data_IF_328122849235
#
_entry.id   IF_328122849235
#
_cell.length_a   1.000
_cell.length_b   1.000
_cell.length_c   1.000
_cell.angle_alpha   90.00
_cell.angle_beta   90.00
_cell.angle_gamma   90.00
#
_symmetry.space_group_name_H-M   'P 1'
#
loop_
_entity.id
_entity.type
_entity.pdbx_description
1 polymer ?
#
# COMPACT_ATOMS: atom_id res chain seq x y z
N UNK A 1 -12.15 -24.51 26.42
CA UNK A 1 -13.61 -24.26 25.19
C UNK A 1 -13.80 -25.13 24.68
N UNK A 2 -14.92 -25.98 24.12
CA UNK A 2 -15.00 -26.91 24.11
C UNK A 2 -16.31 -26.38 22.92
N UNK A 3 -16.63 -27.30 22.12
CA UNK A 3 -17.94 -27.89 21.05
C UNK A 3 -18.58 -29.23 21.04
N UNK A 4 -19.90 -29.29 20.56
CA UNK A 4 -20.78 -30.11 20.47
C UNK A 4 -20.62 -30.79 19.61
N UNK A 5 -19.56 -31.43 18.90
CA UNK A 5 -19.11 -32.41 17.43
C UNK A 5 -18.81 -33.54 17.77
N UNK A 6 -19.11 -34.19 16.48
CA UNK A 6 -19.40 -35.89 16.64
C UNK A 6 -17.88 -36.46 16.02
N UNK A 7 -16.59 -35.58 15.77
CA UNK A 7 -15.39 -35.58 15.72
C UNK A 7 -14.43 -34.71 16.57
N UNK A 8 -13.38 -35.47 16.93
CA UNK A 8 -12.64 -34.01 17.13
C UNK A 8 -11.78 -35.11 18.82
N UNK A 9 -11.12 -34.09 19.35
CA UNK A 9 -10.87 -34.46 20.82
C UNK A 9 -11.40 -34.34 22.35
N UNK A 10 -12.15 -35.50 22.33
CA UNK A 10 -12.88 -35.13 23.77
C UNK A 10 -12.47 -34.31 24.72
N UNK A 11 -13.01 -34.07 25.75
CA UNK A 11 -12.49 -33.14 26.53
C UNK A 11 -12.70 -33.62 27.70
N UNK A 12 -11.36 -33.70 28.31
CA UNK A 12 -11.10 -34.98 29.21
C UNK A 12 -11.66 -34.43 30.72
N UNK A 13 -12.58 -34.17 30.79
CA UNK A 13 -13.13 -33.31 32.39
C UNK A 13 -14.55 -34.31 32.58
N UNK A 14 -14.38 -34.68 33.53
CA UNK A 14 -16.05 -35.18 34.10
C UNK A 14 -17.30 -34.25 33.69
N UNK A 15 -18.10 -34.63 33.15
CA UNK A 15 -19.44 -33.49 32.91
C UNK A 15 -19.45 -33.23 31.61
N UNK A 16 -18.28 -33.59 30.72
CA UNK A 16 -18.16 -33.21 29.46
C UNK A 16 -18.64 -33.85 27.84
N UNK A 17 -19.28 -34.97 28.75
CA UNK A 17 -19.71 -36.22 27.66
C UNK A 17 -20.02 -35.65 26.45
N UNK A 18 -20.11 -35.65 25.27
CA UNK A 18 -20.09 -35.15 24.01
C UNK A 18 -19.57 -34.23 23.54
N UNK A 19 -18.38 -34.02 24.49
CA UNK A 19 -17.50 -32.42 23.90
C UNK A 19 -16.83 -32.59 23.37
N UNK A 20 -15.85 -31.83 22.55
CA UNK A 20 -14.91 -31.69 22.01
C UNK A 20 -14.05 -30.21 21.98
N UNK A 21 -12.68 -30.52 22.04
CA UNK A 21 -11.96 -29.30 22.44
C UNK A 21 -11.99 -28.40 20.64
N UNK A 22 -12.37 -26.94 20.92
CA UNK A 22 -12.07 -26.80 20.43
C UNK A 22 -10.94 -26.24 19.74
N UNK A 23 -10.84 -26.23 18.13
CA UNK A 23 -9.58 -25.90 17.60
C UNK A 23 -8.88 -24.62 18.34
N UNK A 24 -9.70 -23.75 18.00
CA UNK A 24 -9.02 -22.02 18.26
C UNK A 24 -8.31 -21.86 19.86
N UNK A 25 -8.49 -23.31 20.86
CA UNK A 25 -7.61 -23.44 21.91
C UNK A 25 -6.17 -23.22 21.70
N UNK A 26 -6.28 -24.61 20.56
CA UNK A 26 -4.40 -24.59 20.04
C UNK A 26 -3.93 -24.06 18.87
N UNK A 27 -4.72 -24.25 18.00
CA UNK A 27 -4.32 -23.40 16.41
C UNK A 27 -3.62 -22.07 16.93
N UNK A 28 -3.53 -21.26 17.29
CA UNK A 28 -2.37 -20.25 17.66
C UNK A 28 -1.32 -20.34 17.99
N UNK A 29 -1.03 -21.64 18.51
CA UNK A 29 0.50 -22.49 18.97
C UNK A 29 1.29 -22.81 17.23
N UNK A 30 0.23 -22.87 16.10
CA UNK A 30 0.52 -23.19 14.61
C UNK A 30 1.70 -21.49 14.36
N UNK A 31 1.65 -21.04 14.79
CA UNK A 31 2.29 -19.61 14.76
C UNK A 31 3.80 -19.40 14.94
N UNK A 32 3.97 -20.67 16.03
CA UNK A 32 5.09 -20.70 17.12
C UNK A 32 5.54 -21.75 16.24
N UNK A 33 5.02 -22.79 15.74
CA UNK A 33 5.46 -24.31 15.05
C UNK A 33 6.23 -23.87 13.92
N UNK A 34 5.33 -22.93 12.96
CA UNK A 34 5.77 -22.87 11.61
C UNK A 34 7.06 -21.63 11.74
N UNK A 35 7.34 -21.01 12.87
CA UNK A 35 8.30 -20.31 13.21
C UNK A 35 9.84 -20.79 13.54
N UNK A 36 9.20 -22.14 14.28
CA UNK A 36 10.38 -23.08 14.58
C UNK A 36 10.59 -24.10 13.75
N UNK A 37 9.77 -23.81 12.80
CA UNK A 37 10.37 -25.02 10.77
C UNK A 37 10.90 -24.31 10.63
N UNK A 38 10.76 -22.66 10.09
CA UNK A 38 11.74 -21.89 9.17
C UNK A 38 13.48 -21.87 9.82
N UNK A 39 13.11 -21.80 11.05
CA UNK A 39 14.54 -21.32 11.71
C UNK A 39 15.15 -22.30 12.89
N UNK A 40 16.43 -22.04 13.34
CA UNK A 40 16.34 -22.60 14.47
C UNK A 40 16.64 -21.63 15.52
N UNK A 41 16.86 -20.56 14.90
CA UNK A 41 16.76 -19.19 16.05
C UNK A 41 15.58 -18.95 16.23
N UNK A 42 14.23 -19.28 16.09
CA UNK A 42 12.70 -18.85 15.99
C UNK A 42 12.66 -18.45 17.56
N UNK A 43 13.45 -18.43 18.96
CA UNK A 43 13.36 -17.95 19.98
C UNK A 43 13.59 -16.79 20.05
N UNK A 44 14.42 -15.93 19.17
CA UNK A 44 14.25 -14.77 18.65
C UNK A 44 13.31 -13.93 18.54
N UNK A 45 12.29 -14.38 17.75
CA UNK A 45 11.41 -14.27 17.28
C UNK A 45 9.92 -14.25 18.75
N UNK A 46 10.07 -15.11 19.49
CA UNK A 46 8.86 -15.48 20.32
C UNK A 46 9.50 -15.32 21.77
N UNK A 47 10.48 -15.13 22.08
CA UNK A 47 11.30 -14.79 23.60
C UNK A 47 12.09 -13.49 24.23
N UNK A 48 12.54 -13.18 22.93
CA UNK A 48 13.41 -12.04 23.29
C UNK A 48 12.84 -10.92 23.37
N UNK A 49 12.78 -9.98 24.51
CA UNK A 49 12.32 -8.87 25.04
C UNK A 49 12.11 -7.81 23.80
N UNK A 50 12.95 -8.03 23.42
CA UNK A 50 13.23 -7.03 22.56
C UNK A 50 12.37 -6.98 20.98
N UNK A 51 11.98 -8.06 20.55
CA UNK A 51 11.08 -8.35 19.92
C UNK A 51 9.55 -7.70 19.90
N UNK A 52 9.50 -7.20 19.02
CA UNK A 52 7.56 -6.85 18.86
C UNK A 52 6.96 -7.50 18.14
N UNK A 53 5.59 -8.21 18.84
CA UNK A 53 5.15 -8.96 18.05
C UNK A 53 3.25 -8.20 17.99
N UNK A 54 2.82 -8.03 16.51
CA UNK A 54 2.13 -7.59 16.05
C UNK A 54 0.73 -8.37 15.25
N UNK A 55 0.08 -8.60 15.62
CA UNK A 55 -1.13 -9.63 14.89
C UNK A 55 -2.24 -9.01 14.12
N UNK A 56 -1.98 -9.30 12.52
CA UNK A 56 -3.15 -8.61 11.84
C UNK A 56 -4.28 -9.67 11.60
N UNK A 57 -5.60 -8.87 12.11
CA UNK A 57 -6.53 -10.22 11.85
C UNK A 57 -7.81 -9.62 11.71
N UNK A 58 -8.87 -10.60 11.54
CA UNK A 58 -10.00 -10.14 11.03
C UNK A 58 -11.05 -10.12 12.43
N UNK A 59 -11.96 -9.32 12.70
CA UNK A 59 -12.91 -8.80 13.73
C UNK A 59 -12.88 -10.17 14.74
N UNK A 60 -13.29 -11.53 14.17
CA UNK A 60 -13.80 -12.56 14.70
C UNK A 60 -12.92 -13.37 15.19
N UNK A 61 -11.48 -13.32 15.03
CA UNK A 61 -10.55 -13.74 15.47
C UNK A 61 -10.00 -12.85 17.05
N UNK A 62 -10.95 -11.65 17.38
CA UNK A 62 -10.43 -10.87 18.59
C UNK A 62 -9.93 -11.58 19.82
N UNK A 63 -11.14 -12.43 20.12
CA UNK A 63 -11.06 -13.13 21.41
C UNK A 63 -9.98 -13.80 21.22
N UNK A 64 -9.64 -14.74 20.13
CA UNK A 64 -8.41 -16.09 20.40
C UNK A 64 -7.19 -15.02 20.28
N UNK A 65 -6.70 -13.69 19.80
CA UNK A 65 -5.22 -13.12 19.56
C UNK A 65 -5.56 -12.33 20.97
N UNK A 66 -6.49 -11.50 21.36
CA UNK A 66 -5.93 -10.50 22.42
C UNK A 66 -6.65 -11.13 23.81
N UNK A 67 -7.06 -12.41 23.88
CA UNK A 67 -7.58 -13.27 25.43
C UNK A 67 -6.78 -14.20 25.42
N UNK A 68 -7.22 -15.01 24.59
CA UNK A 68 -6.49 -16.49 25.07
C UNK A 68 -5.17 -17.24 24.82
N UNK A 69 -4.75 -16.53 23.09
CA UNK A 69 -3.50 -16.76 22.88
C UNK A 69 -2.46 -16.06 23.88
N UNK A 70 -2.35 -14.93 24.15
CA UNK A 70 -2.00 -13.90 25.30
C UNK A 70 -2.02 -14.61 26.83
N UNK A 71 -3.00 -14.93 27.08
CA UNK A 71 -3.24 -16.19 28.67
C UNK A 71 -2.55 -17.15 28.05
N UNK A 72 -2.23 -17.98 27.45
CA UNK A 72 -1.62 -19.26 26.97
C UNK A 72 -0.22 -18.65 27.25
N UNK A 73 0.40 -17.66 26.52
CA UNK A 73 1.60 -17.18 26.03
C UNK A 73 2.05 -16.80 27.52
N UNK A 74 1.15 -15.92 28.49
CA UNK A 74 1.78 -15.74 29.99
C UNK A 74 1.74 -16.57 30.73
N UNK A 75 0.75 -17.61 30.79
CA UNK A 75 0.79 -18.70 31.80
C UNK A 75 2.44 -19.53 31.88
N UNK A 76 2.90 -19.90 30.24
CA UNK A 76 3.83 -20.34 29.77
C UNK A 76 5.24 -19.36 30.74
N UNK A 77 4.90 -18.58 30.64
CA UNK A 77 6.12 -17.33 31.23
C UNK A 77 7.44 -17.11 30.20
N UNK A 78 7.72 -17.69 30.04
CA UNK A 78 8.91 -17.39 28.50
C UNK A 78 8.60 -16.75 27.39
N UNK A 79 7.43 -16.67 26.99
CA UNK A 79 6.63 -15.89 25.89
C UNK A 79 6.78 -14.47 26.00
N UNK A 80 7.17 -13.65 24.66
CA UNK A 80 6.90 -12.19 24.82
C UNK A 80 5.14 -12.16 24.55
N UNK A 81 4.51 -11.40 24.66
CA UNK A 81 2.99 -10.95 24.84
C UNK A 81 2.90 -9.62 23.65
N UNK A 82 1.49 -9.74 22.59
CA UNK A 82 1.14 -9.06 21.91
C UNK A 82 1.56 -7.62 22.04
N UNK A 83 2.36 -6.40 21.35
CA UNK A 83 2.33 -5.34 21.30
C UNK A 83 0.87 -4.59 20.87
N UNK A 84 0.66 -5.22 19.93
CA UNK A 84 -0.86 -4.68 18.71
C UNK A 84 -1.49 -5.69 18.66
N UNK A 85 -2.98 -5.56 18.27
CA UNK A 85 -3.25 -6.78 17.29
C UNK A 85 -4.51 -5.28 16.58
N UNK A 86 -3.93 -5.17 15.40
CA UNK A 86 -4.40 -4.05 14.41
C UNK A 86 -6.07 -5.55 14.12
N UNK A 87 -7.14 -5.39 14.43
CA UNK A 87 -8.25 -6.09 13.66
C UNK A 87 -9.14 -5.45 12.57
N UNK A 88 -9.14 -5.75 11.44
CA UNK A 88 -10.07 -5.24 10.66
C UNK A 88 -11.56 -6.29 10.59
N UNK A 89 -12.71 -5.40 10.37
CA UNK A 89 -13.86 -5.49 9.93
C UNK A 89 -14.14 -6.58 9.05
N UNK A 90 -15.31 -6.63 8.14
CA UNK A 90 -15.35 -7.35 7.14
C UNK A 90 -15.37 -6.30 5.85
N UNK A 91 -15.10 -7.46 4.84
CA UNK A 91 -14.82 -6.69 3.57
C UNK A 91 -16.02 -7.68 3.07
N UNK A 92 -17.22 -6.55 2.03
CA UNK A 92 -18.18 -7.80 1.58
C UNK A 92 -17.67 -7.55 -0.17
N UNK A 93 -18.73 -8.43 -0.44
CA UNK A 93 -18.25 -8.00 -2.12
C UNK A 93 -19.90 -7.79 -2.74
N UNK A 94 -20.15 -6.79 -3.55
CA UNK A 94 -21.22 -6.40 -4.11
C UNK A 94 -22.26 -6.46 -3.28
N UNK A 95 -22.12 -5.58 -1.69
CA UNK A 95 -22.81 -5.72 -0.64
C UNK A 95 -23.40 -7.01 -0.27
N UNK A 96 -22.70 -8.49 -0.43
CA UNK A 96 -22.69 -9.44 0.16
C UNK A 96 -21.69 -10.20 1.14
N UNK A 97 -21.81 -11.15 1.97
CA UNK A 97 -20.63 -11.35 2.37
C UNK A 97 -19.92 -12.18 1.42
N UNK A 98 -18.58 -12.27 1.77
CA UNK A 98 -17.63 -13.03 0.80
C UNK A 98 -17.49 -14.18 1.37
N UNK A 99 -17.69 -15.44 0.65
CA UNK A 99 -17.88 -16.54 1.23
C UNK A 99 -17.63 -17.68 0.20
N UNK A 100 -16.77 -18.70 -0.33
CA UNK A 100 -15.88 -19.76 -0.58
C UNK A 100 -17.06 -20.97 -1.19
N UNK A 101 -17.74 -21.21 0.35
CA UNK A 101 -18.77 -22.48 0.26
C UNK A 101 -19.83 -22.16 -1.12
N UNK A 102 -20.52 -20.55 -1.07
CA UNK A 102 -21.09 -20.13 -1.95
C UNK A 102 -20.69 -19.49 -3.81
N UNK A 103 -19.44 -19.92 -3.71
CA UNK A 103 -18.53 -19.52 -4.89
C UNK A 103 -18.83 -17.62 -4.89
N UNK A 104 -18.71 -17.01 -4.05
CA UNK A 104 -18.86 -15.75 -3.71
C UNK A 104 -18.22 -15.02 -3.31
N UNK A 105 -16.84 -14.74 -4.25
CA UNK A 105 -15.86 -14.45 -4.14
C UNK A 105 -14.86 -14.03 -5.73
N UNK A 106 -13.80 -12.81 -5.35
CA UNK A 106 -12.87 -12.56 -6.46
C UNK A 106 -12.19 -13.85 -6.12
N UNK A 107 -11.76 -14.12 -7.43
CA UNK A 107 -10.62 -15.23 -7.15
C UNK A 107 -9.28 -14.77 -7.11
N UNK A 108 -8.37 -14.79 -6.90
CA UNK A 108 -7.33 -13.78 -7.69
C UNK A 108 -6.34 -14.69 -8.76
N UNK A 109 -6.52 -15.42 -9.11
CA UNK A 109 -6.02 -16.33 -10.37
C UNK A 109 -7.12 -16.37 -11.17
N UNK A 110 -8.04 -16.28 -11.31
CA UNK A 110 -9.25 -15.49 -12.54
C UNK A 110 -9.03 -14.00 -12.37
N UNK A 111 -8.87 -13.44 -11.47
CA UNK A 111 -8.61 -11.99 -11.61
C UNK A 111 -7.18 -11.49 -12.40
N UNK A 112 -5.88 -12.15 -12.39
CA UNK A 112 -5.12 -11.85 -12.68
C UNK A 112 -4.98 -12.79 -14.33
N UNK A 113 -5.92 -13.33 -14.79
CA UNK A 113 -5.99 -14.27 -16.15
C UNK A 113 -6.66 -13.03 -17.22
N UNK A 114 -7.93 -12.52 -15.70
CA UNK A 114 -8.46 -11.21 -16.65
C UNK A 114 -8.06 -9.77 -17.07
N UNK A 115 -6.98 -9.88 -15.93
CA UNK A 115 -6.39 -8.50 -15.84
C UNK A 115 -5.48 -8.27 -15.69
N UNK A 116 -4.80 -8.70 -16.60
CA UNK A 116 -2.75 -9.01 -16.67
C UNK A 116 -2.26 -7.59 -16.49
N UNK A 117 -1.40 -7.58 -15.40
CA UNK A 117 -0.71 -6.26 -15.36
C UNK A 117 -1.50 -5.17 -14.50
N UNK A 118 -2.22 -5.75 -13.89
CA UNK A 118 -3.34 -4.97 -13.07
C UNK A 118 -3.06 -5.37 -11.44
N UNK A 119 -1.93 -5.98 -11.04
CA UNK A 119 -1.79 -6.51 -9.72
C UNK A 119 -1.96 -5.27 -8.74
N UNK A 120 -1.15 -4.08 -8.88
CA UNK A 120 -1.20 -2.57 -8.41
C UNK A 120 -2.60 -2.30 -8.37
N UNK A 121 -3.49 -2.09 -9.64
CA UNK A 121 -4.90 -1.95 -9.24
C UNK A 121 -5.77 -2.17 -7.90
N UNK A 122 -5.51 -3.56 -7.84
CA UNK A 122 -6.28 -4.38 -6.85
C UNK A 122 -5.58 -3.95 -5.49
N UNK A 123 -4.51 -3.96 -5.49
CA UNK A 123 -3.42 -3.48 -4.30
C UNK A 123 -4.09 -2.54 -3.92
N UNK A 124 -4.28 -1.38 -4.40
CA UNK A 124 -4.39 -0.11 -4.11
C UNK A 124 -6.39 0.05 -3.94
N UNK A 125 -7.09 -0.78 -4.67
CA UNK A 125 -8.33 -0.16 -4.44
C UNK A 125 -8.46 -1.29 -2.95
N UNK A 126 -8.19 -2.91 -2.34
CA UNK A 126 -8.20 -3.53 -1.09
C UNK A 126 -7.61 -2.40 -0.32
N UNK A 127 -6.78 -1.72 -0.79
CA UNK A 127 -5.97 -1.07 0.80
C UNK A 127 -6.92 0.46 0.80
N UNK A 128 -7.34 1.16 -0.67
CA UNK A 128 -7.82 2.19 -0.01
C UNK A 128 -9.67 2.16 0.56
N UNK A 129 -9.96 0.56 0.28
CA UNK A 129 -11.09 0.30 1.03
C UNK A 129 -11.03 -0.40 1.99
N UNK A 130 -10.11 -0.85 2.91
CA UNK A 130 -9.54 -2.14 3.89
C UNK A 130 -10.51 -1.34 4.93
N UNK A 131 -11.07 -2.34 5.45
CA UNK A 131 -12.04 -2.43 6.43
C UNK A 131 -11.38 -1.85 8.22
N UNK A 132 -11.19 -0.88 8.26
CA UNK A 132 -9.95 -0.35 8.95
C UNK A 132 -11.05 -0.15 10.48
N UNK A 133 -12.18 0.57 10.67
CA UNK A 133 -13.00 0.96 11.33
C UNK A 133 -14.55 0.72 11.37
N UNK A 134 -14.69 0.16 10.20
CA UNK A 134 -16.15 -0.50 9.72
C UNK A 134 -16.26 -1.46 8.86
N UNK A 135 -17.00 -2.47 8.60
CA UNK A 135 -17.32 -3.07 7.68
C UNK A 135 -17.43 -2.19 6.11
N UNK A 136 -17.11 -2.88 5.09
CA UNK A 136 -16.37 -2.43 3.61
C UNK A 136 -17.13 -2.83 2.28
N UNK A 137 -17.30 -2.34 1.69
CA UNK A 137 -17.77 -3.23 0.25
C UNK A 137 -16.84 -3.05 -0.78
N UNK A 138 -16.45 -4.01 -1.60
CA UNK A 138 -15.59 -4.44 -2.84
C UNK A 138 -16.85 -4.30 -3.98
N UNK A 139 -16.57 -3.36 -4.83
CA UNK A 139 -17.65 -3.28 -5.86
C UNK A 139 -16.54 -3.50 -7.77
N UNK A 140 -16.86 -3.66 -8.15
CA UNK A 140 -16.63 -3.17 -9.58
C UNK A 140 -16.47 -2.42 -10.22
N UNK A 141 -17.52 -1.43 -9.70
CA UNK A 141 -17.85 -0.19 -9.87
C UNK A 141 -16.59 0.85 -9.38
N UNK A 142 -16.31 0.61 -8.06
CA UNK A 142 -15.58 1.84 -7.38
C UNK A 142 -14.37 1.04 -7.92
N UNK A 143 -13.96 -0.14 -8.22
CA UNK A 143 -12.76 -0.89 -8.12
C UNK A 143 -12.39 0.19 -9.88
N UNK A 144 -13.23 0.18 -11.10
CA UNK A 144 -13.35 1.24 -12.12
C UNK A 144 -12.97 2.21 -11.64
N UNK A 145 -13.87 2.81 -11.15
CA UNK A 145 -13.73 4.69 -10.56
C UNK A 145 -12.81 5.12 -10.01
N UNK A 146 -11.81 3.86 -9.23
CA UNK A 146 -10.67 4.66 -8.86
C UNK A 146 -9.50 4.21 -9.46
N UNK A 147 -9.36 3.37 -10.43
CA UNK A 147 -8.65 3.31 -11.21
C UNK A 147 -9.10 4.12 -12.44
N UNK A 148 -9.55 4.72 -13.03
CA UNK A 148 -9.94 5.75 -13.71
C UNK A 148 -9.28 6.97 -13.47
N UNK A 149 -9.96 7.52 -12.24
CA UNK A 149 -10.11 8.63 -11.64
C UNK A 149 -9.19 9.00 -10.78
N UNK A 150 -8.83 8.17 -9.70
CA UNK A 150 -7.28 8.66 -9.12
C UNK A 150 -6.50 7.90 -9.44
N UNK A 151 -6.11 6.58 -9.77
CA UNK A 151 -4.40 6.23 -10.21
C UNK A 151 -4.50 6.75 -11.83
N UNK A 152 -5.50 6.90 -12.69
CA UNK A 152 -4.75 7.47 -14.27
C UNK A 152 -5.08 8.91 -14.11
N UNK A 153 -5.76 9.41 -13.59
CA UNK A 153 -6.52 11.03 -13.74
C UNK A 153 -5.60 11.72 -12.55
N UNK A 154 -5.04 11.36 -11.76
CA UNK A 154 -4.25 11.84 -10.80
C UNK A 154 -2.28 11.23 -11.15
N UNK A 155 -2.05 10.13 -10.58
CA UNK A 155 -1.22 9.51 -10.35
C UNK A 155 0.11 9.57 -11.84
N UNK A 156 -1.07 8.45 -12.77
CA UNK A 156 -0.59 8.44 -14.44
C UNK A 156 -0.38 10.09 -15.33
N UNK A 157 -1.52 10.93 -15.10
CA UNK A 157 -1.70 12.48 -15.29
C UNK A 157 -0.10 12.95 -15.45
N UNK A 158 0.08 13.02 -13.88
CA UNK A 158 1.32 13.86 -13.22
C UNK A 158 2.38 13.50 -13.56
N UNK A 159 2.85 12.21 -13.77
CA UNK A 159 4.04 10.99 -14.32
C UNK A 159 4.43 11.73 -15.43
N UNK A 160 3.40 11.37 -16.57
CA UNK A 160 3.03 11.45 -17.72
C UNK A 160 3.36 12.98 -18.55
N UNK A 161 2.48 13.45 -17.76
CA UNK A 161 3.46 15.33 -17.84
C UNK A 161 4.54 15.60 -17.39
N UNK A 162 5.35 15.21 -16.54
CA UNK A 162 6.30 15.48 -16.07
C UNK A 162 7.65 15.05 -17.04
N UNK A 163 7.23 14.05 -17.45
CA UNK A 163 8.46 13.02 -18.67
C UNK A 163 8.00 13.23 -20.02
N UNK A 164 6.84 13.71 -20.31
CA UNK A 164 6.32 14.03 -21.82
C UNK A 164 6.97 15.49 -21.84
N UNK A 165 6.86 16.66 -21.07
CA UNK A 165 7.35 17.88 -21.23
C UNK A 165 8.69 17.84 -21.07
N UNK A 166 9.50 17.16 -20.32
CA UNK A 166 11.07 16.99 -20.01
C UNK A 166 11.43 16.36 -21.51
N UNK A 167 10.64 15.17 -21.91
CA UNK A 167 11.30 14.61 -23.39
C UNK A 167 11.24 15.46 -24.30
N UNK A 168 9.84 16.31 -24.55
CA UNK A 168 9.75 17.44 -25.70
C UNK A 168 10.67 18.48 -25.89
N UNK A 169 11.22 19.46 -24.57
CA UNK A 169 11.53 20.53 -24.20
C UNK A 169 13.22 20.60 -24.32
N UNK A 170 13.76 19.01 -23.56
CA UNK A 170 15.41 19.22 -23.15
C UNK A 170 15.53 17.46 -23.70
N UNK A 171 14.93 16.94 -24.85
CA UNK A 171 15.46 15.69 -24.85
C UNK A 171 15.79 14.52 -24.54
N UNK A 172 14.97 14.78 -22.89
CA UNK A 172 14.83 13.53 -22.41
C UNK A 172 15.82 13.75 -20.81
N UNK A 173 16.47 15.11 -21.23
CA UNK A 173 17.37 15.36 -20.44
C UNK A 173 17.24 16.18 -18.86
N UNK A 174 17.70 16.26 -17.87
CA UNK A 174 17.22 16.79 -16.75
C UNK A 174 17.79 18.11 -16.70
N UNK A 175 16.73 18.86 -16.66
CA UNK A 175 17.50 20.25 -16.57
C UNK A 175 17.44 20.92 -15.85
N UNK A 176 18.46 21.72 -15.48
CA UNK A 176 19.23 22.28 -13.94
C UNK A 176 18.59 22.72 -13.20
N UNK A 177 18.33 22.88 -11.75
CA UNK A 177 17.19 23.56 -10.92
C UNK A 177 17.84 25.16 -10.99
N UNK A 178 17.26 26.11 -11.55
CA UNK A 178 17.59 27.37 -11.08
C UNK A 178 17.25 28.54 -10.04
N UNK A 179 16.89 29.48 -9.96
CA UNK A 179 16.47 30.43 -8.83
C UNK A 179 15.36 30.10 -8.49
N UNK A 180 14.56 29.43 -6.90
CA UNK A 180 13.41 28.70 -7.12
C UNK A 180 12.79 30.29 -6.42
N UNK A 181 11.26 30.30 -6.96
CA UNK A 181 10.52 31.29 -6.09
C UNK A 181 9.88 30.67 -4.85
N UNK A 182 9.31 31.66 -4.15
CA UNK A 182 8.24 31.66 -2.62
C UNK A 182 7.31 30.30 -3.23
N UNK A 183 7.03 29.94 -4.24
CA UNK A 183 6.18 29.35 -4.44
C UNK A 183 6.56 27.41 -4.36
N UNK A 184 7.68 27.72 -5.19
CA UNK A 184 8.25 26.84 -5.04
C UNK A 184 9.36 26.31 -4.16
N UNK A 185 9.64 27.11 -3.29
CA UNK A 185 9.84 26.55 -1.95
C UNK A 185 8.73 26.20 -0.81
N UNK A 186 7.67 26.70 -1.00
CA UNK A 186 6.05 26.22 -0.38
C UNK A 186 5.67 24.74 -0.80
N UNK A 187 5.93 24.38 -2.17
CA UNK A 187 6.10 23.06 -2.83
C UNK A 187 6.92 22.25 -2.63
N UNK A 188 7.60 22.65 -2.21
CA UNK A 188 8.97 21.44 -1.91
C UNK A 188 8.77 21.46 -0.65
N UNK A 189 8.88 22.63 0.45
CA UNK A 189 8.33 22.12 1.95
C UNK A 189 7.23 21.35 2.08
N UNK A 190 6.14 21.48 1.34
CA UNK A 190 4.76 20.75 1.19
C UNK A 190 5.03 19.18 0.96
N UNK A 191 6.25 18.69 0.07
CA UNK A 191 6.71 17.38 -0.18
C UNK A 191 7.35 17.37 0.86
N UNK A 192 8.35 17.78 1.53
CA UNK A 192 9.43 17.05 2.79
C UNK A 192 8.16 17.22 4.03
N UNK A 193 7.04 17.43 4.11
CA UNK A 193 6.30 17.37 5.24
C UNK A 193 5.80 15.51 5.27
N UNK A 194 5.49 15.44 3.75
CA UNK A 194 4.79 14.15 3.57
C UNK A 194 5.35 12.72 4.41
N UNK A 195 7.01 12.40 4.59
CA UNK A 195 7.50 11.73 5.10
C UNK A 195 7.04 11.58 6.50
N UNK A 196 7.10 12.42 7.28
CA UNK A 196 6.57 12.04 8.44
C UNK A 196 5.05 12.04 8.93
N UNK A 197 3.85 12.11 8.22
CA UNK A 197 2.91 12.45 8.31
C UNK A 197 2.67 10.57 7.83
N UNK A 198 3.48 10.17 6.52
CA UNK A 198 3.10 8.98 5.86
C UNK A 198 3.89 7.60 7.22
N UNK A 199 4.76 8.24 7.62
CA UNK A 199 5.67 7.15 8.38
C UNK A 199 4.64 6.77 9.75
N UNK A 200 4.23 7.90 10.44
CA UNK A 200 3.22 7.99 11.84
C UNK A 200 1.90 7.11 10.88
N UNK A 201 1.37 7.09 9.92
CA UNK A 201 0.33 6.07 9.63
C UNK A 201 0.61 5.52 9.36
N UNK A 202 1.77 4.50 8.55
CA UNK A 202 2.01 3.48 8.67
C UNK A 202 2.28 2.73 9.71
N UNK A 203 2.99 3.12 10.71
CA UNK A 203 3.61 2.83 12.29
C UNK A 203 2.16 2.56 13.03
N UNK A 204 1.11 3.50 12.92
CA UNK A 204 0.07 3.18 13.16
C UNK A 204 -0.90 2.22 13.06
N UNK A 205 -0.57 1.43 12.00
CA UNK A 205 -1.55 0.54 11.20
C UNK A 205 -2.77 0.86 10.27
N UNK A 206 -2.25 2.18 9.87
CA UNK A 206 -4.20 3.26 9.24
C UNK A 206 -3.37 3.22 7.78
N UNK A 207 -3.70 2.56 7.15
CA UNK A 207 -3.04 1.99 5.55
C UNK A 207 -3.71 3.04 5.09
N UNK A 208 -5.12 3.52 4.78
CA UNK A 208 -5.88 3.91 4.11
C UNK A 208 -5.38 5.38 4.46
N UNK A 209 -5.29 6.03 4.95
CA UNK A 209 -4.64 7.58 5.47
C UNK A 209 -3.36 7.40 4.82
N UNK A 210 -2.10 5.98 4.87
CA UNK A 210 -0.86 5.98 4.45
C UNK A 210 -1.06 6.54 3.66
N UNK A 211 -1.74 5.44 2.27
CA UNK A 211 -1.94 5.40 1.11
C UNK A 211 -2.23 6.91 0.23
N UNK A 212 -3.38 7.53 1.16
CA UNK A 212 -4.09 9.16 0.56
C UNK A 212 -2.71 9.45 0.71
N UNK A 213 -2.12 9.73 1.55
CA UNK A 213 -0.47 10.42 1.62
C UNK A 213 0.30 10.04 0.58
N UNK A 214 0.70 9.35 0.70
CA UNK A 214 0.90 8.58 -1.12
C UNK A 214 1.01 9.67 -2.27
N UNK A 215 -0.49 8.76 -2.04
CA UNK A 215 -0.87 9.81 -3.48
C UNK A 215 -1.46 10.92 -3.19
N UNK A 216 -1.50 12.11 -2.44
CA UNK A 216 -1.10 13.32 -2.10
C UNK A 216 0.15 14.32 -2.88
N UNK A 217 1.29 13.51 -3.28
CA UNK A 217 2.52 13.53 -3.62
C UNK A 217 2.19 13.88 -5.10
N UNK A 218 1.62 13.36 -5.75
CA UNK A 218 1.17 13.13 -7.09
C UNK A 218 0.13 13.97 -7.26
N UNK A 219 -1.04 14.50 -6.08
CA UNK A 219 -1.85 15.87 -5.95
C UNK A 219 -0.98 17.01 -6.16
N UNK A 220 0.00 17.15 -5.60
CA UNK A 220 1.17 18.11 -5.17
C UNK A 220 1.89 18.43 -6.15
N UNK A 221 2.03 17.48 -7.34
CA UNK A 221 2.51 17.60 -8.74
C UNK A 221 1.92 18.31 -9.75
N UNK A 222 0.82 17.55 -9.55
CA UNK A 222 -0.46 18.38 -10.35
C UNK A 222 -0.51 19.66 -10.45
N UNK A 223 -0.88 20.07 -8.83
CA UNK A 223 -0.72 21.47 -8.76
C UNK A 223 -0.09 22.48 -8.85
N UNK A 224 1.05 22.12 -9.05
CA UNK A 224 2.39 22.65 -8.94
C UNK A 224 2.43 23.16 -10.58
N UNK A 225 2.26 22.31 -11.63
CA UNK A 225 2.49 21.97 -13.04
C UNK A 225 1.33 22.88 -13.79
N UNK A 226 0.14 22.81 -13.04
CA UNK A 226 -1.23 23.60 -13.53
C UNK A 226 -0.87 24.98 -13.01
N UNK A 227 -1.00 25.14 -11.93
CA UNK A 227 -0.39 26.59 -11.31
C UNK A 227 0.76 27.39 -12.26
N UNK A 228 2.05 26.36 -12.20
CA UNK A 228 3.14 27.19 -13.01
C UNK A 228 2.96 27.33 -14.91
N UNK A 229 2.19 26.14 -15.60
CA UNK A 229 2.17 26.38 -16.47
C UNK A 229 3.21 26.45 -17.44
N UNK A 230 4.25 25.44 -16.91
CA UNK A 230 5.31 25.68 -18.08
C UNK A 230 5.57 25.64 -19.74
N UNK A 231 4.25 25.17 -20.16
CA UNK A 231 3.85 25.08 -21.69
C UNK A 231 3.89 26.42 -22.30
N UNK A 232 3.05 27.35 -21.88
CA UNK A 232 2.56 28.39 -21.75
C UNK A 232 4.36 29.35 -21.65
N UNK A 233 5.20 28.78 -20.62
CA UNK A 233 6.29 29.46 -20.53
C UNK A 233 7.56 29.74 -21.44
N UNK A 234 7.16 28.21 -21.94
CA UNK A 234 8.68 27.48 -23.09
C UNK A 234 9.21 28.65 -24.06
N UNK A 235 8.77 29.58 -24.15
CA UNK A 235 8.92 30.62 -25.57
C UNK A 235 9.33 31.70 -24.77
N UNK A 236 8.72 32.11 -23.53
CA UNK A 236 8.54 33.44 -22.90
C UNK A 236 10.18 33.72 -21.33
N UNK A 237 10.20 32.79 -21.34
CA UNK A 237 10.56 32.42 -19.57
C UNK A 237 11.62 30.63 -19.76
N UNK A 238 12.10 30.72 -20.67
CA UNK A 238 12.71 28.86 -21.19
C UNK A 238 12.90 28.70 -19.69
N UNK A 239 14.57 29.75 -18.99
CA UNK A 239 14.84 29.23 -18.24
C UNK A 239 14.03 28.75 -16.78
N UNK A 240 12.95 29.61 -16.77
CA UNK A 240 11.96 28.99 -15.30
C UNK A 240 11.40 27.66 -15.48
N UNK A 241 11.19 27.61 -17.02
CA UNK A 241 10.68 25.87 -17.20
C UNK A 241 11.65 25.10 -17.09
N UNK A 242 12.82 25.36 -16.95
CA UNK A 242 13.93 24.45 -16.31
C UNK A 242 13.73 24.36 -14.88
N UNK A 243 13.61 24.76 -14.23
CA UNK A 243 13.41 25.00 -12.67
C UNK A 243 12.04 24.20 -12.53
N UNK A 244 11.13 24.59 -13.06
CA UNK A 244 9.74 23.65 -13.11
C UNK A 244 9.71 22.28 -13.42
N UNK A 245 10.50 22.37 -14.42
CA UNK A 245 10.34 20.57 -14.59
C UNK A 245 11.80 19.95 -13.79
N UNK A 246 12.93 20.65 -13.65
CA UNK A 246 13.79 20.09 -12.15
C UNK A 246 12.56 19.63 -11.53
N UNK A 247 11.55 20.59 -10.61
CA UNK A 247 11.13 20.21 -9.57
C UNK A 247 10.06 18.93 -9.26
N UNK A 248 9.87 18.88 -10.82
CA UNK A 248 8.45 18.31 -11.05
C UNK A 248 8.56 16.65 -11.21
N UNK A 249 10.13 16.83 -12.19
CA UNK A 249 11.00 15.35 -12.27
C UNK A 249 11.32 14.67 -10.63
N UNK A 250 12.05 15.62 -9.59
CA UNK A 250 12.49 15.56 -8.44
C UNK A 250 10.85 14.83 -7.57
N UNK A 251 9.76 15.90 -7.69
CA UNK A 251 8.36 15.31 -7.16
C UNK A 251 8.12 13.69 -7.51
N UNK A 252 8.43 13.55 -9.08
CA UNK A 252 8.12 11.64 -9.60
C UNK A 252 9.06 11.15 -9.15
N UNK A 253 10.46 11.32 -8.87
CA UNK A 253 11.09 10.38 -7.68
C UNK A 253 10.64 10.24 -6.74
N UNK A 254 10.22 11.41 -5.87
CA UNK A 254 9.57 10.49 -4.47
C UNK A 254 8.48 9.90 -4.74
N UNK A 255 7.66 9.99 -5.73
CA UNK A 255 6.34 9.33 -6.24
C UNK A 255 6.93 7.52 -5.97
N UNK A 256 7.70 7.55 -6.72
CA UNK A 256 8.54 6.08 -7.11
C UNK A 256 8.93 5.56 -5.08
N UNK A 257 9.31 6.07 -4.39
CA UNK A 257 9.31 5.18 -3.02
C UNK A 257 8.18 5.43 -2.29
N UNK A 258 7.54 6.69 -2.28
CA UNK A 258 6.11 6.74 -1.23
C UNK A 258 4.95 5.78 -1.88
N UNK A 259 4.83 5.55 -2.99
CA UNK A 259 4.09 4.28 -3.47
C UNK A 259 4.26 2.47 -3.43
N UNK A 260 5.64 2.76 -3.23
CA UNK A 260 6.51 0.82 -3.16
C UNK A 260 5.30 0.14 -2.04
N UNK A 261 5.45 1.11 -1.28
CA UNK A 261 4.56 -0.20 -0.09
C UNK A 261 2.92 -0.62 -0.59
N UNK A 262 2.32 0.42 -1.67
CA UNK A 262 1.43 -0.19 -1.42
C UNK A 262 0.95 -0.68 -3.25
N UNK A 263 1.86 -0.31 -4.61
CA UNK A 263 1.74 -0.31 -5.72
C UNK A 263 3.51 -0.31 -6.33
N UNK A 264 4.44 -1.71 -5.84
CA UNK A 264 5.45 -2.25 -6.20
C UNK A 264 5.60 -2.02 -7.38
N UNK A 265 4.57 -2.53 -8.48
CA UNK A 265 4.81 -2.79 -10.01
C UNK A 265 4.78 -1.54 -10.23
N UNK A 266 4.20 -0.33 -10.09
CA UNK A 266 3.77 0.71 -10.26
C UNK A 266 5.21 1.38 -9.92
N UNK A 267 5.71 1.58 -8.75
CA UNK A 267 7.20 1.86 -8.10
C UNK A 267 8.41 1.76 -9.57
N UNK A 268 8.28 0.32 -9.53
CA UNK A 268 9.67 0.20 -10.33
C UNK A 268 9.26 0.34 -11.64
N UNK A 269 8.17 0.34 -12.19
CA UNK A 269 7.80 0.91 -13.82
C UNK A 269 8.24 2.90 -13.53
N UNK A 270 8.12 3.69 -12.51
CA UNK A 270 8.58 4.49 -12.44
C UNK A 270 10.29 4.91 -12.35
N UNK A 271 10.21 3.78 -11.66
CA UNK A 271 12.04 4.27 -11.10
C UNK A 271 12.70 3.68 -12.88
N UNK A 272 12.02 2.95 -13.68
CA UNK A 272 12.61 2.03 -14.90
C UNK A 272 12.76 3.60 -16.04
N UNK A 273 11.23 4.28 -15.74
CA UNK A 273 11.00 5.40 -16.69
C UNK A 273 12.54 6.62 -16.49
N UNK A 274 12.34 6.81 -15.22
CA UNK A 274 13.29 7.86 -14.70
C UNK A 274 14.93 7.28 -14.93
N UNK A 275 15.11 5.97 -15.11
CA UNK A 275 16.00 5.00 -15.10
C UNK A 275 16.97 5.57 -14.07
N UNK A 276 16.81 4.98 -12.96
CA UNK A 276 17.23 5.17 -11.52
C UNK A 276 17.16 3.79 -10.71
N UNK A 277 18.14 3.33 -10.24
CA UNK A 277 18.05 2.12 -9.14
C UNK A 277 17.60 2.68 -7.96
N UNK A 278 16.93 1.59 -7.25
CA UNK A 278 15.84 1.92 -5.87
C UNK A 278 16.18 2.80 -5.18
N UNK A 279 15.30 3.73 -4.60
CA UNK A 279 15.78 5.03 -3.62
C UNK A 279 15.23 4.48 -2.70
N UNK A 280 15.99 4.84 -1.25
CA UNK A 280 16.33 4.83 0.16
C UNK A 280 14.60 5.41 0.46
N UNK A 281 14.02 4.59 1.53
CA UNK A 281 13.23 5.31 2.15
C UNK A 281 13.16 6.76 2.79
N UNK A 282 14.45 6.75 3.49
CA UNK A 282 14.94 7.89 4.03
C UNK A 282 14.76 9.37 3.20
N UNK A 283 15.60 9.19 1.52
CA UNK A 283 15.36 10.17 1.05
C UNK A 283 13.60 10.47 0.59
N UNK A 284 12.82 10.59 0.71
CA UNK A 284 11.63 11.24 0.99
C UNK A 284 11.57 12.35 1.21
N UNK A 285 11.17 13.16 0.59
CA UNK A 285 11.19 14.47 0.51
C UNK A 285 12.45 15.42 0.19
N UNK A 286 13.47 14.37 -0.09
CA UNK A 286 14.85 14.79 -1.01
C UNK A 286 14.50 15.64 -2.14
N UNK A 287 15.29 17.08 -2.79
CA UNK A 287 15.24 17.56 -3.74
C UNK A 287 15.99 17.11 -5.00
N UNK A 288 17.19 16.19 -4.79
CA UNK A 288 18.19 15.82 -5.63
C UNK A 288 18.46 14.57 -6.09
N UNK A 289 16.98 13.63 -6.03
CA UNK A 289 16.80 12.90 -6.27
C UNK A 289 17.43 12.11 -7.91
N UNK A 290 16.96 13.21 -8.68
CA UNK A 290 17.44 13.20 -10.34
C UNK A 290 18.43 14.44 -10.08
N UNK A 291 19.65 13.93 -10.52
CA UNK A 291 20.50 14.65 -10.62
C UNK A 291 20.15 15.81 -12.34
N UNK A 292 20.86 17.01 -12.36
CA UNK A 292 20.99 17.70 -13.47
C UNK A 292 21.81 17.30 -14.72
N UNK A 293 21.22 16.80 -16.04
CA UNK A 293 21.98 16.36 -16.98
C UNK A 293 21.66 15.10 -17.21
N UNK A 294 21.37 14.21 -15.79
CA UNK A 294 20.68 12.92 -15.98
C UNK A 294 19.49 12.74 -17.26
N UNK A 295 19.82 11.64 -17.84
CA UNK A 295 18.70 11.02 -18.62
C UNK A 295 17.52 10.32 -18.42
N UNK A 296 16.50 10.84 -18.84
CA UNK A 296 15.12 9.87 -18.47
C UNK A 296 15.25 8.81 -19.58
N UNK A 297 14.56 7.46 -19.14
CA UNK A 297 14.00 6.72 -19.97
C UNK A 297 12.89 7.84 -21.08
N UNK A 298 12.49 6.82 -21.98
CA UNK A 298 11.43 7.38 -23.19
C UNK A 298 9.75 6.79 -22.51
N UNK A 299 9.25 8.57 -21.96
CA UNK A 299 8.03 7.64 -21.37
C UNK A 299 6.93 7.02 -21.79
N UNK A 300 6.67 6.06 -21.13
CA UNK A 300 5.62 5.29 -21.39
C UNK A 300 3.97 5.52 -20.52
N UNK A 301 2.84 4.86 -20.65
CA UNK A 301 1.79 5.04 -20.11
C UNK A 301 1.54 4.27 -18.93
N UNK A 302 2.52 4.94 -17.80
CA UNK A 302 2.56 4.23 -16.45
C UNK A 302 0.74 3.37 -16.17
N UNK A 303 -0.13 3.56 -16.14
CA UNK A 303 -1.11 3.06 -15.80
C UNK A 303 -2.41 3.46 -17.03
N UNK A 304 -3.12 2.65 -17.34
CA UNK A 304 -4.02 2.79 -18.23
C UNK A 304 -5.62 2.78 -17.86
N UNK A 305 -6.27 2.92 -18.37
CA UNK A 305 -8.03 2.65 -18.41
C UNK A 305 -8.66 1.47 -18.10
N UNK A 306 -9.47 1.29 -17.48
CA UNK A 306 -10.23 0.08 -17.23
C UNK A 306 -11.66 0.03 -17.23
N UNK A 307 -11.80 -0.50 -18.79
CA UNK A 307 -13.45 -0.62 -18.90
C UNK A 307 -14.17 -1.97 -18.64
N UNK A 308 -14.92 -1.86 -17.94
CA UNK A 308 -15.53 -3.16 -17.20
C UNK A 308 -16.99 -2.64 -18.21
N UNK A 309 -17.45 -3.13 -19.50
CA UNK A 309 -18.57 -3.75 -19.86
C UNK A 309 -19.46 -4.35 -19.16
N UNK A 310 -20.32 -3.74 -18.08
CA UNK A 310 -21.61 -4.98 -17.13
C UNK A 310 -21.08 -5.69 -15.90
N UNK A 311 -21.10 -6.11 -14.96
CA UNK A 311 -20.60 -7.05 -13.74
C UNK A 311 -20.83 -8.39 -14.98
N UNK A 312 -20.03 -9.09 -15.52
CA UNK A 312 -19.56 -10.46 -15.69
C UNK A 312 -20.60 -11.47 -14.73
N UNK A 313 -21.47 -11.73 -14.69
CA UNK A 313 -21.11 -12.86 -13.50
C UNK A 313 -20.75 -13.45 -12.77
N UNK A 314 -20.49 -13.10 -11.52
CA UNK A 314 -19.72 -14.06 -10.90
C UNK A 314 -20.41 -15.44 -10.71
#
# INVERSE_FOLDING_TARGET
MSRDLDWGIPVPVEGAEGKVLYVWFDAPIGYISATKELTPDWERYWKDSGTKMVHFIGKDNIVFHCIVFPSMLKAHGEYILPENVPANEFLNLEGDKISTSRNWAVWLHEYLDEFPGKEDVLRYVLCANAPESKDNDFTWKDFQARNNNELVAVLGNFVNRALVLTQKYYGGEVPACGTLTDYDRGTLAELQAVKATLEQNIENYRFREALKEAMNVARIGNKYLADCEPWKLVKTDPERVKTILNIALQITANLSIVVEPFMPFTAAKLLAMLRLEPLDWERIGATDLVAAGHRIGTPELLLSLIHISEPTRL
#
